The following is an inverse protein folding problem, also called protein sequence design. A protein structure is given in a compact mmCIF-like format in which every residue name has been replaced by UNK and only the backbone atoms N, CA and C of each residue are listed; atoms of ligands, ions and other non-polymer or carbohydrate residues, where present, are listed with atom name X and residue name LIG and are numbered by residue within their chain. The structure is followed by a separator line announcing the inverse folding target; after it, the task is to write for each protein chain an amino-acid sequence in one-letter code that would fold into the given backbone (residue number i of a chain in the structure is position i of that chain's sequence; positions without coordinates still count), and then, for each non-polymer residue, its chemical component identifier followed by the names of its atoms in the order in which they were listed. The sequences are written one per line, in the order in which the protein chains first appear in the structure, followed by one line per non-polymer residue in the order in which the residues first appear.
data_IF_248190933573
#
_entry.id   IF_248190933573
#
_cell.length_a   1.000
_cell.length_b   1.000
_cell.length_c   1.000
_cell.angle_alpha   90.00
_cell.angle_beta   90.00
_cell.angle_gamma   90.00
#
_symmetry.space_group_name_H-M   'P 1'
#
loop_
_entity.id
_entity.type
_entity.pdbx_description
1 polymer ?
#
# COMPACT_ATOMS: atom_id res chain seq x y z
N UNK A 1 -4.22 -15.72 10.31
CA UNK A 1 -4.01 -14.17 9.59
C UNK A 1 -4.36 -13.31 10.36
N UNK A 2 -4.03 -12.10 10.67
CA UNK A 2 -4.40 -10.93 11.19
C UNK A 2 -5.07 -9.70 10.61
N UNK A 3 -4.58 -10.37 9.35
CA UNK A 3 -5.44 -9.51 8.37
C UNK A 3 -5.75 -10.40 7.23
N UNK A 4 -6.57 -9.62 6.29
CA UNK A 4 -7.42 -10.34 5.32
C UNK A 4 -7.33 -8.79 3.80
N UNK A 5 -7.05 -8.21 3.99
CA UNK A 5 -6.75 -6.86 3.06
C UNK A 5 -5.76 -5.67 3.19
N UNK A 6 -5.20 -5.66 1.80
CA UNK A 6 -4.27 -5.46 2.17
C UNK A 6 -3.68 -3.96 0.87
N UNK A 7 -3.49 -2.98 1.72
CA UNK A 7 -2.94 -1.83 0.17
C UNK A 7 -1.29 -1.59 0.11
N UNK A 8 -1.12 -1.85 -1.26
CA UNK A 8 0.60 -1.89 -1.72
C UNK A 8 0.83 -0.31 -2.07
N UNK A 9 1.31 0.59 -1.30
CA UNK A 9 1.80 1.56 -1.41
C UNK A 9 3.01 1.89 -2.18
N UNK A 10 3.42 0.76 -3.44
CA UNK A 10 4.56 0.91 -4.20
C UNK A 10 3.93 0.70 -5.74
N UNK A 11 4.83 0.79 -6.27
CA UNK A 11 4.67 0.53 -7.99
C UNK A 11 5.56 -0.37 -8.45
N UNK A 12 5.18 -1.04 -9.84
CA UNK A 12 6.25 -1.83 -10.30
C UNK A 12 6.55 -3.01 -10.34
N UNK A 13 7.79 -3.60 -10.46
CA UNK A 13 7.67 -5.36 -9.65
C UNK A 13 7.70 -5.43 -8.79
N UNK A 14 8.48 -4.42 -7.58
CA UNK A 14 7.84 -4.62 -6.06
C UNK A 14 6.42 -4.83 -5.67
N UNK A 15 5.46 -4.12 -6.27
CA UNK A 15 4.08 -4.02 -6.31
C UNK A 15 3.40 -5.67 -6.77
N UNK A 16 3.92 -5.90 -8.00
CA UNK A 16 3.43 -7.63 -9.00
C UNK A 16 3.84 -8.85 -7.21
N UNK A 17 4.85 -8.48 -7.05
CA UNK A 17 5.74 -9.88 -6.16
C UNK A 17 5.19 -9.17 -5.00
N UNK A 18 4.84 -8.21 -4.06
CA UNK A 18 3.82 -8.43 -3.55
C UNK A 18 1.81 -8.68 -3.39
N UNK A 19 1.66 -8.09 -4.58
CA UNK A 19 0.37 -9.00 -5.01
C UNK A 19 0.36 -10.27 -4.63
N UNK A 20 1.43 -11.01 -5.87
CA UNK A 20 1.30 -12.53 -6.10
C UNK A 20 1.28 -13.08 -4.09
N UNK A 21 1.97 -12.40 -3.41
CA UNK A 21 1.95 -13.00 -2.14
C UNK A 21 0.95 -12.95 -1.67
N UNK A 22 0.20 -11.99 -1.57
CA UNK A 22 -0.64 -11.65 -0.79
C UNK A 22 -2.22 -12.53 -1.79
N UNK A 23 -2.06 -13.20 -2.88
CA UNK A 23 -3.10 -14.19 -3.26
C UNK A 23 -3.09 -15.46 -2.75
N UNK A 24 -1.10 -15.84 -2.81
CA UNK A 24 -1.63 -17.16 -2.34
C UNK A 24 -1.54 -17.65 -1.34
N UNK A 25 -2.05 -16.30 -0.44
CA UNK A 25 -2.52 -16.26 1.30
C UNK A 25 -3.68 -15.85 1.17
N UNK A 26 -4.32 -15.15 0.35
CA UNK A 26 -5.80 -15.57 0.33
C UNK A 26 -6.25 -14.15 1.29
N UNK A 27 -5.17 -13.16 0.83
CA UNK A 27 -5.20 -11.68 0.76
C UNK A 27 -5.85 -11.04 -0.08
N UNK A 28 -6.83 -10.00 0.15
CA UNK A 28 -7.55 -9.47 -0.56
C UNK A 28 -6.38 -7.84 -1.15
N UNK A 29 -5.73 -7.90 -2.43
CA UNK A 29 -4.77 -6.48 -2.26
C UNK A 29 -5.41 -5.61 -3.24
N UNK A 30 -5.25 -4.28 -2.71
CA UNK A 30 -5.55 -2.78 -3.21
C UNK A 30 -4.09 -2.41 -3.67
N UNK A 31 -3.92 -2.21 -5.01
CA UNK A 31 -3.07 -1.30 -5.58
C UNK A 31 -3.83 0.18 -5.52
N UNK A 32 -2.66 1.01 -5.66
CA UNK A 32 -2.67 2.84 -5.76
C UNK A 32 -1.58 3.17 -6.60
N UNK A 33 -2.44 3.71 -7.60
CA UNK A 33 -1.53 4.25 -8.66
C UNK A 33 -1.70 5.24 -8.80
N UNK A 34 -0.70 6.40 -9.99
CA UNK A 34 -0.83 7.49 -10.56
C UNK A 34 -0.93 6.97 -12.22
N UNK A 35 -1.38 8.47 -12.99
CA UNK A 35 -1.93 8.42 -14.10
C UNK A 35 -0.79 7.57 -14.88
N UNK A 36 0.53 7.67 -15.16
CA UNK A 36 1.38 7.21 -15.89
C UNK A 36 1.27 5.39 -15.39
N UNK A 37 0.77 4.98 -14.68
CA UNK A 37 1.23 3.72 -14.29
C UNK A 37 -0.74 2.73 -14.46
N UNK A 38 -1.33 3.65 -14.78
CA UNK A 38 -2.08 3.40 -14.84
C UNK A 38 -2.28 1.35 -15.78
N UNK A 39 -2.00 1.53 -16.87
CA UNK A 39 -1.86 0.22 -17.37
C UNK A 39 -0.55 -1.04 -17.24
N UNK A 40 -0.20 -0.61 -15.95
CA UNK A 40 0.80 -1.16 -15.38
C UNK A 40 0.30 -2.84 -14.79
N UNK A 41 0.57 -3.56 -15.08
CA UNK A 41 1.13 -5.06 -14.46
C UNK A 41 0.35 -5.07 -13.22
N UNK A 42 0.77 -4.30 -12.34
CA UNK A 42 -0.03 -4.13 -10.74
C UNK A 42 -1.09 -4.00 -10.97
N UNK A 43 -1.34 -2.74 -11.41
CA UNK A 43 -2.56 -2.27 -11.62
C UNK A 43 -3.59 -3.25 -11.87
N UNK A 44 -3.60 -4.13 -12.98
CA UNK A 44 -4.59 -5.23 -13.00
C UNK A 44 -4.47 -6.59 -12.47
N UNK A 45 -3.52 -6.74 -11.82
CA UNK A 45 -2.80 -8.20 -11.02
C UNK A 45 -3.94 -7.42 -9.54
N UNK A 46 -3.97 -6.64 -9.30
CA UNK A 46 -4.72 -6.07 -7.86
C UNK A 46 -6.35 -6.66 -7.99
N UNK A 47 -6.85 -6.66 -6.70
CA UNK A 47 -8.15 -7.17 -6.77
C UNK A 47 -8.97 -6.12 -6.49
N UNK A 48 -8.27 -4.85 -5.92
CA UNK A 48 -9.19 -3.48 -6.03
C UNK A 48 -7.95 -2.31 -6.43
N UNK A 49 -7.91 -1.60 -7.53
CA UNK A 49 -7.21 -0.04 -7.52
C UNK A 49 -7.65 1.08 -7.39
N UNK A 50 -6.82 2.24 -7.18
CA UNK A 50 -7.25 3.31 -6.51
C UNK A 50 -6.66 4.26 -7.31
N UNK A 51 -6.79 5.16 -7.58
CA UNK A 51 -6.25 6.16 -8.71
C UNK A 51 -5.53 7.08 -7.28
N UNK A 52 -4.35 7.94 -7.60
CA UNK A 52 -3.46 9.14 -7.21
C UNK A 52 -3.61 10.40 -7.79
N UNK A 53 -3.63 11.08 -7.05
CA UNK A 53 -3.94 12.13 -7.76
C UNK A 53 -2.26 12.98 -7.51
N UNK A 54 -1.92 14.47 -7.59
CA UNK A 54 -0.82 15.18 -7.61
C UNK A 54 -0.48 14.96 -5.83
N UNK A 55 1.39 14.69 -6.17
CA UNK A 55 2.14 14.06 -4.97
C UNK A 55 2.13 12.50 -4.99
N UNK A 56 1.08 11.85 -5.38
CA UNK A 56 1.00 10.57 -6.06
C UNK A 56 1.49 9.51 -4.58
N UNK A 57 2.24 8.44 -4.72
CA UNK A 57 3.14 7.58 -4.21
C UNK A 57 3.55 7.78 -2.86
N UNK A 58 3.96 9.46 -2.72
CA UNK A 58 4.77 10.25 -1.79
C UNK A 58 3.87 10.98 -1.27
N UNK A 59 2.70 10.94 -1.32
CA UNK A 59 1.56 11.72 -0.35
C UNK A 59 0.85 10.43 0.94
N UNK A 60 1.24 11.03 1.38
CA UNK A 60 0.46 9.78 2.61
C UNK A 60 -0.62 9.91 3.28
N UNK A 61 -1.57 10.99 3.01
CA UNK A 61 -2.85 11.41 2.88
C UNK A 61 -3.70 10.61 2.25
N UNK A 62 -2.81 11.27 0.84
CA UNK A 62 -3.66 9.88 0.03
C UNK A 62 -4.04 8.52 -0.18
N UNK A 63 -2.54 7.75 0.87
CA UNK A 63 -2.37 6.56 0.93
C UNK A 63 -3.42 5.99 2.08
N UNK A 64 -3.53 7.07 3.27
CA UNK A 64 -4.38 6.52 4.34
C UNK A 64 -5.56 6.71 3.99
N UNK A 65 -6.33 7.72 3.11
CA UNK A 65 -7.42 7.69 2.78
C UNK A 65 -7.59 6.57 2.09
N UNK A 66 -6.98 6.37 0.73
CA UNK A 66 -7.03 4.73 -0.01
C UNK A 66 -7.41 3.74 0.73
N UNK A 67 -6.66 3.71 1.60
CA UNK A 67 -6.70 2.35 2.72
C UNK A 67 -7.95 2.34 3.60
N UNK A 68 -8.63 3.36 4.12
CA UNK A 68 -9.71 3.53 4.73
C UNK A 68 -11.07 3.63 3.51
N UNK A 69 -10.89 4.12 2.36
CA UNK A 69 -12.06 4.11 1.31
C UNK A 69 -12.47 2.52 1.11
N UNK A 70 -11.22 1.87 0.57
CA UNK A 70 -11.25 0.35 0.33
C UNK A 70 -11.38 -0.83 1.77
N UNK A 71 -11.65 -0.28 2.74
CA UNK A 71 -11.05 -1.21 4.03
C UNK A 71 -10.25 -1.64 4.29
N UNK A 72 -8.82 -1.37 3.79
CA UNK A 72 -7.85 -2.16 4.18
C UNK A 72 -7.22 -1.84 5.90
N UNK A 73 -6.73 -3.37 5.63
CA UNK A 73 -6.24 -3.56 7.28
C UNK A 73 -4.92 -3.64 7.88
N UNK A 74 -4.71 -3.45 6.36
CA UNK A 74 -3.00 -3.21 6.27
C UNK A 74 -2.31 -2.44 5.15
N UNK A 75 -1.51 -2.01 5.19
CA UNK A 75 -0.70 -1.10 4.60
C UNK A 75 0.64 -1.51 4.18
N UNK A 76 1.68 -1.86 2.88
CA UNK A 76 2.87 -2.84 2.72
C UNK A 76 3.77 -1.75 2.19
N UNK A 77 4.47 -0.37 2.54
CA UNK A 77 5.05 0.33 1.36
C UNK A 77 5.75 -0.50 0.26
N UNK A 78 6.68 -1.18 0.92
CA UNK A 78 7.71 -2.28 -0.49
C UNK A 78 9.00 -1.29 0.12
N UNK A 79 9.72 -0.96 -0.38
CA UNK A 79 10.90 -0.10 -0.79
C UNK A 79 10.54 1.07 -1.82
N UNK A 80 11.70 2.13 -0.67
CA UNK A 80 11.76 3.41 -0.94
C UNK A 80 10.49 4.14 -1.09
N UNK A 81 10.02 5.28 -1.93
CA UNK A 81 9.10 5.89 -1.64
C UNK A 81 8.89 6.33 -0.01
N UNK A 82 7.40 6.00 0.93
CA UNK A 82 7.19 6.35 2.21
C UNK A 82 8.02 4.71 2.99
N UNK A 83 8.43 3.92 2.21
CA UNK A 83 8.89 2.96 3.47
C UNK A 83 9.78 2.88 4.60
N UNK A 84 10.48 4.26 4.29
CA UNK A 84 11.42 4.51 5.67
C UNK A 84 10.99 5.84 5.94
N UNK A 85 9.51 6.24 6.14
CA UNK A 85 9.43 7.04 6.31
C UNK A 85 8.53 7.21 7.74
N UNK A 86 9.34 7.07 8.92
CA UNK A 86 8.72 7.28 10.20
C UNK A 86 7.40 7.99 10.57
N UNK A 87 7.18 8.92 10.29
CA UNK A 87 6.19 9.60 10.35
C UNK A 87 4.93 9.23 9.70
N UNK A 88 5.03 8.51 8.71
CA UNK A 88 3.92 7.75 7.87
C UNK A 88 3.79 6.27 8.40
N UNK A 89 4.49 5.73 8.95
CA UNK A 89 4.61 4.78 9.56
C UNK A 89 3.92 5.19 10.99
N UNK A 90 4.01 5.79 11.58
CA UNK A 90 3.30 6.32 13.02
C UNK A 90 1.84 6.56 12.72
N UNK A 91 1.66 7.34 11.72
CA UNK A 91 0.20 8.08 11.19
C UNK A 91 -0.26 7.05 10.68
N UNK A 92 0.15 5.44 9.96
CA UNK A 92 -0.58 4.80 9.65
C UNK A 92 -0.91 3.89 10.90
N UNK A 93 -0.27 3.60 12.43
CA UNK A 93 -0.88 2.83 12.91
C UNK A 93 -1.30 3.80 14.02
N UNK A 94 -1.67 5.12 13.96
CA UNK A 94 -2.67 5.50 14.66
C UNK A 94 -4.13 5.56 13.83
N UNK A 95 -3.90 5.53 13.20
CA UNK A 95 -5.27 5.04 12.06
C UNK A 95 -6.16 3.70 12.58
N UNK A 96 -5.38 2.84 13.60
CA UNK A 96 -5.51 1.66 13.43
C UNK A 96 -5.57 0.56 12.20
N UNK A 97 -4.62 1.30 11.44
CA UNK A 97 -4.50 0.16 10.35
C UNK A 97 -2.85 -0.60 10.61
N UNK A 98 -2.40 -1.86 9.85
CA UNK A 98 -1.37 -2.76 10.06
C UNK A 98 -0.18 -2.52 9.45
N UNK A 99 1.02 -1.81 9.67
CA UNK A 99 2.18 -1.36 9.44
C UNK A 99 2.75 -2.56 8.85
N UNK A 100 2.92 -3.05 8.03
CA UNK A 100 4.10 -4.14 7.42
C UNK A 100 5.29 -3.32 6.62
N UNK A 101 6.02 -3.11 7.49
CA UNK A 101 7.28 -2.36 6.60
C UNK A 101 8.19 -2.03 7.61
N UNK A 102 9.72 -1.41 7.91
CA UNK A 102 10.41 -0.95 9.15
C UNK A 102 9.45 -0.31 10.19
N UNK A 103 9.81 -0.60 11.41
CA UNK A 103 9.25 -0.04 12.88
C UNK A 103 9.87 1.23 12.90
N UNK A 104 8.39 1.86 13.09
CA UNK A 104 8.90 3.60 13.48
C UNK A 104 10.30 3.77 14.01
N UNK A 105 9.99 3.33 14.92
CA UNK A 105 11.38 3.27 16.95
C UNK A 105 12.56 2.65 15.53
N UNK A 106 12.91 2.16 14.19
CA UNK A 106 14.10 1.92 13.89
C UNK A 106 14.71 2.66 12.94
N UNK A 107 13.89 4.34 12.83
CA UNK A 107 14.60 5.01 11.93
C UNK A 107 15.47 6.16 13.21
#
# INVERSE_FOLDING_TARGET
MIFNSLLIANRGEIACRIIKTAKEMGIRSIAVYVDADKDALFVTQADESIRLEDGGYLDSNQIIEAAKKTGAQAIHPGYGFLSENASFARKVKKEGIIWIGPSAVSY
#
